data_IF_943135997577
#
_entry.id   IF_943135997577
#
_cell.length_a   1.000
_cell.length_b   1.000
_cell.length_c   1.000
_cell.angle_alpha   90.00
_cell.angle_beta   90.00
_cell.angle_gamma   90.00
#
_symmetry.space_group_name_H-M   'P 1'
#
loop_
_entity.id
_entity.type
_entity.pdbx_description
1 polymer ?
#
# COMPACT_ATOMS: atom_id res chain seq x y z
N UNK A 1 -7.47 16.09 -0.92
CA UNK A 1 -6.36 15.30 -1.68
C UNK A 1 -4.88 15.04 -1.55
N UNK A 2 -3.99 14.23 -1.58
CA UNK A 2 -2.47 14.53 -1.82
C UNK A 2 -1.71 14.53 -2.98
N UNK A 3 -1.16 14.83 -3.16
CA UNK A 3 -0.33 14.75 -4.33
C UNK A 3 1.05 14.58 -3.79
N UNK A 4 1.69 14.02 -4.84
CA UNK A 4 3.22 13.70 -4.87
C UNK A 4 4.21 13.93 -5.58
N UNK A 5 5.06 15.17 -5.12
CA UNK A 5 5.93 15.69 -6.14
C UNK A 5 7.36 15.01 -5.91
N UNK A 6 7.38 14.79 -7.75
CA UNK A 6 8.89 14.22 -8.11
C UNK A 6 8.86 14.57 -9.11
N UNK A 7 10.39 14.89 -9.77
CA UNK A 7 11.01 15.66 -11.14
C UNK A 7 12.02 13.87 -11.61
N UNK A 8 11.76 14.31 -13.12
CA UNK A 8 12.73 13.24 -13.69
C UNK A 8 14.41 13.36 -13.00
N UNK A 9 15.32 12.56 -12.66
CA UNK A 9 16.83 12.34 -12.77
C UNK A 9 17.64 12.90 -13.82
N UNK A 10 17.06 12.84 -14.57
CA UNK A 10 17.43 13.03 -16.03
C UNK A 10 18.34 11.82 -16.73
N UNK A 11 18.52 11.42 -18.15
CA UNK A 11 18.77 10.55 -18.36
C UNK A 11 17.97 9.73 -19.18
N UNK A 12 18.58 8.47 -20.06
CA UNK A 12 17.77 7.71 -20.71
C UNK A 12 17.19 6.42 -19.98
N UNK A 13 17.29 6.32 -18.78
CA UNK A 13 17.36 5.17 -18.09
C UNK A 13 15.66 5.41 -17.40
N UNK A 14 14.75 5.88 -18.00
CA UNK A 14 13.44 5.97 -16.74
C UNK A 14 12.54 5.01 -16.84
N UNK A 15 13.09 3.49 -16.86
CA UNK A 15 12.77 2.34 -16.22
C UNK A 15 13.09 1.78 -15.19
N UNK A 16 14.30 2.99 -14.39
CA UNK A 16 15.29 2.91 -13.31
C UNK A 16 14.01 2.54 -12.00
N UNK A 17 14.71 2.52 -10.89
CA UNK A 17 13.71 3.05 -9.64
C UNK A 17 14.04 4.21 -8.93
N UNK A 18 15.56 4.49 -9.44
CA UNK A 18 16.09 5.73 -9.28
C UNK A 18 15.88 6.62 -10.07
N UNK A 19 14.64 6.46 -11.65
CA UNK A 19 14.26 7.49 -12.29
C UNK A 19 13.82 9.12 -12.15
N UNK A 20 13.84 8.84 -10.43
CA UNK A 20 12.66 9.93 -10.24
C UNK A 20 13.34 10.72 -9.04
N UNK A 21 13.92 11.84 -8.82
CA UNK A 21 13.81 12.55 -7.59
C UNK A 21 12.88 12.91 -6.85
N UNK A 22 12.40 12.61 -5.97
CA UNK A 22 11.39 12.84 -4.59
C UNK A 22 11.35 13.85 -4.45
N UNK A 23 10.47 14.93 -3.86
CA UNK A 23 10.32 15.78 -3.14
C UNK A 23 9.53 16.25 -2.28
N UNK A 24 8.31 15.31 -1.82
CA UNK A 24 7.82 14.85 -1.14
C UNK A 24 6.58 14.70 -1.32
N UNK A 25 5.55 14.30 -0.45
CA UNK A 25 3.76 14.59 -0.86
C UNK A 25 3.20 15.99 0.00
N UNK A 26 2.53 16.43 -0.10
CA UNK A 26 1.86 17.36 -0.09
C UNK A 26 0.08 17.03 -0.06
N UNK A 27 -0.84 17.51 1.00
CA UNK A 27 -1.98 17.08 0.77
C UNK A 27 -2.86 18.71 0.94
N UNK A 28 -3.54 18.88 -0.11
CA UNK A 28 -4.32 19.94 -0.36
C UNK A 28 -5.50 19.87 -0.43
N UNK A 29 -6.28 21.01 0.45
CA UNK A 29 -7.67 21.26 0.51
C UNK A 29 -8.04 22.29 -0.50
N UNK A 30 -8.83 21.10 -1.94
CA UNK A 30 -9.87 21.96 -2.96
C UNK A 30 -10.57 22.57 -3.00
N UNK A 31 -11.66 22.28 -1.84
CA UNK A 31 -12.78 23.12 -1.33
C UNK A 31 -12.32 24.97 -1.06
N UNK A 32 -11.13 24.90 -0.11
CA UNK A 32 -10.91 25.31 0.39
C UNK A 32 -9.83 26.52 -0.29
N UNK A 33 -9.02 25.51 -1.17
CA UNK A 33 -7.93 26.01 -2.30
C UNK A 33 -6.95 26.44 -1.41
N UNK A 34 -6.44 25.50 -0.32
CA UNK A 34 -5.47 25.70 0.91
C UNK A 34 -4.45 24.76 1.16
N UNK A 35 -3.40 24.55 0.69
CA UNK A 35 -2.08 23.76 1.28
C UNK A 35 -2.42 23.37 2.76
N UNK A 36 -2.75 22.01 3.08
CA UNK A 36 -2.89 21.32 4.56
C UNK A 36 -1.65 20.98 4.84
N UNK A 37 -0.53 20.19 4.62
CA UNK A 37 0.41 19.70 4.82
C UNK A 37 1.85 19.44 3.77
N UNK A 38 2.99 19.49 3.97
CA UNK A 38 3.82 18.58 3.22
C UNK A 38 4.72 17.98 4.14
N UNK A 39 4.70 16.61 3.76
CA UNK A 39 5.67 16.00 3.85
C UNK A 39 6.69 15.21 3.64
N UNK A 40 7.96 15.68 3.59
CA UNK A 40 9.35 15.58 2.80
C UNK A 40 9.60 14.04 2.34
N UNK A 41 8.77 13.00 2.90
CA UNK A 41 9.32 11.72 2.29
C UNK A 41 7.69 10.96 1.69
N UNK A 42 7.86 10.31 0.95
CA UNK A 42 6.77 9.63 0.51
C UNK A 42 6.98 8.21 0.42
N UNK A 43 5.83 7.15 1.01
CA UNK A 43 5.83 6.00 0.11
C UNK A 43 4.94 5.52 -0.60
N UNK A 44 3.63 4.55 0.00
CA UNK A 44 2.71 4.45 -0.86
C UNK A 44 1.15 4.74 -0.18
N UNK A 45 1.10 5.94 0.27
CA UNK A 45 0.01 6.45 1.16
C UNK A 45 -1.45 5.85 0.75
N UNK A 46 -2.43 5.78 1.42
CA UNK A 46 -3.64 5.72 1.17
C UNK A 46 -4.88 6.56 2.33
N UNK A 47 -5.38 7.02 1.76
CA UNK A 47 -6.30 7.64 2.83
C UNK A 47 -7.19 6.97 3.41
N UNK A 48 -7.52 7.11 5.04
CA UNK A 48 -8.23 6.75 6.05
C UNK A 48 -9.33 7.06 5.08
N UNK A 49 -10.82 6.17 5.62
CA UNK A 49 -12.06 6.12 5.66
C UNK A 49 -12.70 7.73 5.63
N UNK A 50 -12.15 8.55 6.90
CA UNK A 50 -12.18 9.37 7.78
C UNK A 50 -11.92 10.98 7.27
N UNK A 51 -11.04 10.51 6.14
CA UNK A 51 -11.09 11.77 4.86
C UNK A 51 -10.05 12.76 5.96
N UNK A 52 -9.03 12.36 7.32
CA UNK A 52 -8.56 13.12 7.58
C UNK A 52 -7.37 12.32 7.68
N UNK A 53 -7.12 11.23 7.97
CA UNK A 53 -5.92 10.65 7.96
C UNK A 53 -5.47 9.72 7.01
N UNK A 54 -3.76 9.66 6.65
CA UNK A 54 -3.12 8.74 5.98
C UNK A 54 -2.77 7.56 6.70
N UNK A 55 -2.67 6.37 5.90
CA UNK A 55 -1.78 5.06 6.11
C UNK A 55 -0.47 5.04 5.50
N UNK A 56 0.41 5.24 5.66
CA UNK A 56 1.85 5.17 4.76
C UNK A 56 2.51 3.34 5.18
N UNK A 57 3.44 3.25 4.12
CA UNK A 57 4.19 2.17 4.12
C UNK A 57 4.95 1.96 5.28
N UNK A 58 5.14 1.21 6.26
CA UNK A 58 5.83 0.74 7.50
C UNK A 58 4.81 0.90 8.57
N UNK A 59 3.58 0.57 8.43
CA UNK A 59 2.27 0.78 8.88
C UNK A 59 2.17 1.92 9.45
N UNK A 60 2.28 3.02 9.66
CA UNK A 60 2.39 4.20 10.20
C UNK A 60 0.85 5.28 9.82
N UNK A 61 0.31 5.23 10.39
CA UNK A 61 -0.88 5.98 10.90
C UNK A 61 -0.84 7.65 10.95
N UNK A 62 -0.68 8.46 9.67
CA UNK A 62 -0.40 10.17 9.80
C UNK A 62 -1.67 11.04 9.91
N UNK A 63 -1.85 11.85 10.71
CA UNK A 63 -3.01 13.03 10.83
C UNK A 63 -2.31 13.73 9.89
N UNK A 64 -3.06 14.08 9.09
CA UNK A 64 -3.07 15.50 7.78
C UNK A 64 -3.11 16.76 8.39
N UNK A 65 -3.98 17.19 9.44
CA UNK A 65 -3.65 18.67 9.91
C UNK A 65 -2.12 19.06 10.80
N UNK A 66 -2.08 17.98 11.66
CA UNK A 66 -0.91 17.84 12.70
C UNK A 66 0.41 17.51 12.51
N UNK A 67 0.21 16.26 11.35
CA UNK A 67 1.42 15.49 10.76
C UNK A 67 1.71 14.36 12.61
N UNK A 68 1.13 14.27 12.79
CA UNK A 68 1.41 12.77 14.02
C UNK A 68 1.39 11.70 13.82
N UNK A 69 2.49 11.05 13.89
CA UNK A 69 1.90 9.40 13.35
C UNK A 69 2.03 8.82 14.50
N UNK A 70 0.89 7.53 14.63
CA UNK A 70 1.83 5.77 14.89
C UNK A 70 1.62 4.93 14.25
N UNK A 71 2.16 4.16 14.92
CA UNK A 71 2.29 2.78 14.33
C UNK A 71 0.97 1.80 14.49
N UNK A 72 0.21 1.45 13.72
CA UNK A 72 -0.71 0.47 13.29
C UNK A 72 0.51 -1.08 13.65
N UNK A 73 -0.47 -2.17 13.53
CA UNK A 73 -0.22 -3.90 13.77
C UNK A 73 0.83 -3.94 12.42
N UNK A 74 1.48 -4.80 12.54
CA UNK A 74 3.42 -4.82 12.60
C UNK A 74 3.15 -6.06 11.45
N UNK A 75 2.22 -6.17 10.05
CA UNK A 75 2.03 -6.33 9.14
C UNK A 75 3.13 -6.41 7.97
N UNK A 76 3.86 -7.40 7.30
CA UNK A 76 4.12 -7.02 6.52
C UNK A 76 3.47 -5.96 5.25
N UNK A 77 4.70 -4.95 4.80
CA UNK A 77 4.09 -3.49 4.46
C UNK A 77 4.73 -2.90 3.00
N UNK A 78 4.20 -2.64 2.05
CA UNK A 78 4.57 -2.17 0.48
C UNK A 78 3.10 -0.84 0.58
N UNK A 79 2.00 -1.91 -0.33
CA UNK A 79 0.84 -0.75 -0.01
C UNK A 79 -0.76 -0.76 0.18
N UNK A 80 -0.09 -0.24 1.17
CA UNK A 80 -1.60 -0.26 2.68
C UNK A 80 -3.01 0.47 1.89
N UNK A 81 -3.96 -0.57 2.15
CA UNK A 81 -5.49 0.11 2.22
C UNK A 81 -6.15 0.38 3.36
N UNK A 82 -6.93 0.65 3.46
CA UNK A 82 -8.19 0.18 4.74
C UNK A 82 -9.93 -0.27 4.33
N UNK A 83 -10.16 -0.96 5.64
CA UNK A 83 -11.24 -0.96 5.35
C UNK A 83 -11.93 0.21 5.61
N UNK A 84 -13.33 -0.45 4.88
CA UNK A 84 -14.21 0.75 4.76
C UNK A 84 -14.83 1.56 6.06
N UNK A 85 -15.24 0.54 7.18
CA UNK A 85 -15.01 0.95 8.55
C UNK A 85 -13.82 1.83 9.16
N UNK A 86 -12.64 1.21 8.51
CA UNK A 86 -11.15 1.91 9.47
C UNK A 86 -10.99 1.27 10.20
N UNK A 87 -11.28 0.34 10.56
CA UNK A 87 -11.42 -0.79 12.17
C UNK A 87 -9.67 -1.44 11.86
N UNK A 88 -9.54 -1.91 10.20
CA UNK A 88 -8.79 -3.21 9.66
C UNK A 88 -8.11 -2.28 8.16
N UNK A 89 -6.85 -2.47 8.26
CA UNK A 89 -5.78 -2.05 7.03
C UNK A 89 -5.83 -3.64 6.73
N UNK A 90 -5.34 -3.45 4.75
CA UNK A 90 -4.91 -4.97 4.18
C UNK A 90 -3.36 -4.38 3.55
N UNK A 91 -2.22 -5.09 3.31
CA UNK A 91 -0.88 -4.20 3.09
C UNK A 91 -0.33 -5.82 2.29
N UNK A 92 0.29 -5.98 1.45
CA UNK A 92 1.22 -6.48 0.70
C UNK A 92 2.35 -6.08 1.33
N UNK A 93 3.19 -7.19 0.86
CA UNK A 93 4.91 -7.37 1.24
C UNK A 93 5.58 -8.59 1.05
N UNK A 94 7.13 -8.35 1.72
CA UNK A 94 8.06 -9.42 2.14
C UNK A 94 7.70 -10.06 3.52
N UNK A 95 7.91 -10.93 3.72
CA UNK A 95 7.90 -11.66 5.05
C UNK A 95 8.74 -11.08 5.61
N UNK A 96 10.13 -11.54 4.81
CA UNK A 96 11.38 -10.85 5.02
C UNK A 96 12.48 -11.10 3.86
N UNK A 97 13.39 -9.64 3.23
CA UNK A 97 14.34 -9.70 2.34
C UNK A 97 14.43 -11.15 2.34
N UNK A 98 15.05 -12.02 3.30
CA UNK A 98 16.05 -13.40 3.33
C UNK A 98 14.87 -13.99 2.25
N UNK A 99 13.77 -14.23 2.74
CA UNK A 99 12.77 -15.44 2.55
C UNK A 99 12.35 -14.89 0.79
N UNK A 100 12.33 -13.91 0.80
CA UNK A 100 12.11 -12.78 -0.96
C UNK A 100 13.16 -13.71 -1.92
N UNK A 101 14.25 -13.48 -1.00
CA UNK A 101 15.26 -13.80 -2.26
C UNK A 101 15.56 -15.12 -2.76
N UNK A 102 14.93 -16.12 -1.06
CA UNK A 102 14.88 -17.62 -1.94
C UNK A 102 13.87 -17.88 -2.61
N UNK A 103 12.69 -17.85 -2.25
CA UNK A 103 10.99 -18.17 -2.41
C UNK A 103 10.92 -16.89 -3.63
N UNK A 104 11.05 -15.66 -3.89
CA UNK A 104 10.28 -14.63 -4.72
C UNK A 104 8.80 -14.24 -4.21
N UNK A 105 8.33 -14.91 -2.73
CA UNK A 105 6.75 -15.22 -2.12
C UNK A 105 6.47 -13.94 -2.04
N UNK A 106 5.41 -13.00 -1.96
CA UNK A 106 5.05 -12.06 -1.30
C UNK A 106 3.74 -12.20 -0.61
N UNK A 107 3.00 -12.04 0.49
CA UNK A 107 2.48 -12.22 1.31
C UNK A 107 1.06 -11.02 1.08
N UNK A 108 0.28 -11.69 1.27
CA UNK A 108 -1.06 -10.33 1.49
C UNK A 108 -2.18 -10.86 3.27
N UNK A 109 -1.77 -9.65 3.87
CA UNK A 109 -1.93 -9.89 4.93
C UNK A 109 -3.05 -8.73 5.59
N UNK A 110 -3.86 -9.21 6.37
CA UNK A 110 -4.71 -7.77 7.13
C UNK A 110 -4.05 -7.79 8.14
N UNK A 111 -4.04 -5.94 9.03
CA UNK A 111 -3.73 -6.01 10.83
C UNK A 111 -5.09 -5.19 11.32
N UNK A 112 -4.90 -4.89 12.55
CA UNK A 112 -5.80 -4.25 13.25
C UNK A 112 -5.16 -2.88 13.51
N UNK A 113 -6.50 -1.71 13.55
CA UNK A 113 -5.86 -0.45 13.30
C UNK A 113 -5.83 -0.16 14.74
N UNK A 114 -6.33 -1.07 15.96
CA UNK A 114 -6.00 -0.39 17.34
C UNK A 114 -5.77 -1.37 18.36
N UNK A 115 -4.67 -2.68 17.65
CA UNK A 115 -4.44 -3.49 18.31
C UNK A 115 -2.85 -4.60 17.30
N UNK A 116 -2.33 -5.10 18.08
CA UNK A 116 -1.04 -5.77 17.00
C UNK A 116 -1.76 -7.07 16.57
N UNK A 117 -2.85 -7.16 16.34
CA UNK A 117 -3.61 -8.15 15.45
C UNK A 117 -3.65 -8.56 14.02
N UNK A 118 -3.26 -9.55 13.47
CA UNK A 118 -3.15 -9.61 12.25
C UNK A 118 -3.55 -11.02 11.72
N UNK A 119 -4.00 -10.93 10.25
CA UNK A 119 -4.49 -12.60 9.72
C UNK A 119 -3.99 -12.31 8.56
N UNK A 120 -2.91 -13.32 7.90
CA UNK A 120 -2.15 -13.67 6.85
C UNK A 120 -3.73 -14.23 5.86
N UNK A 121 -3.76 -13.69 4.67
CA UNK A 121 -4.63 -13.82 3.71
C UNK A 121 -4.08 -14.71 2.66
N UNK A 122 -3.10 -14.35 1.96
CA UNK A 122 -2.13 -15.40 0.94
C UNK A 122 -1.09 -15.16 0.75
N UNK A 123 -0.54 -16.90 0.48
CA UNK A 123 0.96 -16.30 0.59
C UNK A 123 1.70 -16.88 -0.96
N UNK A 124 2.51 -16.37 -1.95
CA UNK A 124 2.54 -16.49 -3.34
C UNK A 124 3.60 -16.41 -3.87
N UNK A 125 4.01 -17.39 -4.90
CA UNK A 125 5.03 -17.14 -5.75
C UNK A 125 4.70 -15.61 -6.73
N UNK A 126 5.69 -14.53 -6.47
CA UNK A 126 5.66 -13.47 -7.46
C UNK A 126 6.54 -12.91 -8.28
N UNK A 127 7.17 -14.03 -9.16
CA UNK A 127 8.16 -13.91 -9.56
C UNK A 127 7.67 -14.71 -11.32
N UNK A 128 6.60 -14.59 -11.67
CA UNK A 128 6.05 -15.32 -12.69
C UNK A 128 5.07 -13.55 -13.70
N UNK A 129 4.02 -14.17 -13.86
CA UNK A 129 3.11 -13.34 -14.93
C UNK A 129 3.34 -12.37 -16.03
N UNK A 130 2.78 -11.57 -15.97
CA UNK A 130 3.01 -10.43 -17.32
C UNK A 130 4.54 -10.10 -17.67
N UNK A 131 4.99 -10.50 -18.52
CA UNK A 131 6.05 -9.88 -18.89
C UNK A 131 6.58 -8.19 -19.00
N UNK A 132 6.33 -7.58 -18.14
CA UNK A 132 6.31 -6.17 -18.09
C UNK A 132 7.75 -5.47 -17.33
N UNK A 133 7.79 -4.38 -18.08
CA UNK A 133 9.17 -3.80 -16.89
C UNK A 133 8.53 -3.35 -15.76
N UNK A 134 7.72 -3.37 -15.31
CA UNK A 134 7.09 -2.75 -14.33
C UNK A 134 6.18 -3.70 -13.72
N UNK A 135 6.83 -4.70 -12.95
CA UNK A 135 5.68 -6.25 -12.79
C UNK A 135 4.59 -5.89 -11.90
N UNK A 136 3.43 -6.39 -11.92
CA UNK A 136 2.61 -5.80 -11.26
C UNK A 136 2.55 -6.16 -9.57
N UNK A 137 2.05 -5.49 -8.75
CA UNK A 137 2.28 -5.78 -7.56
C UNK A 137 0.73 -6.07 -6.78
N UNK A 138 0.88 -6.31 -5.88
CA UNK A 138 -0.53 -7.67 -5.20
C UNK A 138 -2.08 -5.93 -5.15
N UNK A 139 -1.03 -5.11 -4.48
CA UNK A 139 -2.31 -3.74 -4.57
C UNK A 139 -3.46 -4.41 -3.68
N UNK A 140 -3.65 -4.76 -2.54
CA UNK A 140 -4.90 -5.41 -1.91
C UNK A 140 -5.73 -3.98 -1.39
N UNK A 141 -7.08 -4.14 -2.06
CA UNK A 141 -8.42 -3.41 -1.35
C UNK A 141 -8.96 -3.85 -0.92
N UNK A 142 -9.97 -3.77 0.18
CA UNK A 142 -11.12 -3.94 0.44
C UNK A 142 -12.68 -3.73 -0.63
N UNK A 143 -13.39 -4.66 -0.63
CA UNK A 143 -14.67 -3.80 -1.34
C UNK A 143 -15.21 -3.17 -0.20
N UNK A 144 -16.12 -2.18 -0.89
CA UNK A 144 -16.98 -1.35 -0.44
C UNK A 144 -17.95 -1.52 0.78
N UNK A 145 -17.95 -2.41 0.97
CA UNK A 145 -18.53 -3.65 1.89
C UNK A 145 -18.07 -4.22 2.79
N UNK A 146 -16.59 -4.24 3.26
CA UNK A 146 -15.43 -5.01 3.55
C UNK A 146 -15.77 -6.38 3.51
N UNK A 147 -16.42 -7.07 2.65
CA UNK A 147 -16.58 -8.35 2.78
C UNK A 147 -15.60 -8.88 2.05
N UNK A 148 -14.84 -7.96 1.13
CA UNK A 148 -13.84 -9.11 0.58
C UNK A 148 -12.51 -8.45 -0.08
N UNK A 149 -11.37 -8.92 -0.20
CA UNK A 149 -10.01 -8.15 -0.58
C UNK A 149 -9.70 -8.49 -2.03
N UNK A 150 -9.17 -7.83 -2.94
CA UNK A 150 -8.81 -7.49 -4.56
C UNK A 150 -8.10 -7.64 -4.13
N UNK A 151 -7.01 -8.30 -4.85
CA UNK A 151 -5.37 -8.09 -5.12
C UNK A 151 -4.69 -9.22 -6.02
N UNK A 152 -3.75 -8.49 -6.86
CA UNK A 152 -3.07 -9.53 -8.21
C UNK A 152 -2.20 -10.21 -7.57
N UNK A 153 -2.07 -11.69 -8.62
CA UNK A 153 -1.20 -12.39 -8.34
C UNK A 153 -0.08 -12.76 -9.37
N UNK A 154 0.80 -13.22 -9.37
CA UNK A 154 1.93 -13.24 -10.33
C UNK A 154 2.27 -14.51 -10.17
N UNK A 155 2.07 -15.51 -9.81
CA UNK A 155 2.04 -17.03 -10.03
C UNK A 155 2.14 -17.95 -11.08
N UNK A 156 1.29 -18.14 -11.64
CA UNK A 156 1.29 -18.66 -13.18
C UNK A 156 1.77 -17.98 -14.46
N UNK A 157 1.50 -18.38 -15.66
CA UNK A 157 1.89 -17.81 -16.81
C UNK A 157 0.98 -16.10 -16.54
N UNK A 158 -0.47 -16.24 -16.06
CA UNK A 158 -0.42 -14.90 -16.15
C UNK A 158 -0.72 -13.69 -14.95
N UNK A 159 -1.28 -12.68 -14.99
CA UNK A 159 -1.22 -12.14 -14.05
C UNK A 159 -2.95 -12.17 -13.68
N UNK A 160 -3.42 -12.81 -12.11
CA UNK A 160 -4.61 -12.63 -11.97
C UNK A 160 -5.20 -11.93 -10.84
N UNK A 161 -6.32 -11.47 -11.00
CA UNK A 161 -6.92 -10.74 -10.26
C UNK A 161 -7.42 -11.28 -9.29
N UNK A 162 -6.98 -11.70 -7.88
CA UNK A 162 -7.68 -12.62 -6.87
C UNK A 162 -8.52 -12.38 -5.67
N UNK A 163 -9.77 -12.72 -5.42
CA UNK A 163 -10.22 -12.43 -4.76
C UNK A 163 -10.62 -13.36 -2.95
N UNK A 164 -10.08 -12.64 -2.13
CA UNK A 164 -10.12 -13.56 -0.27
C UNK A 164 -11.85 -12.51 -0.06
N UNK A 165 -12.71 -13.33 0.03
CA UNK A 165 -14.01 -13.23 1.23
C UNK A 165 -14.10 -14.04 2.02
N UNK A 166 -14.48 -13.37 2.86
CA UNK A 166 -15.31 -13.88 4.36
C UNK A 166 -16.65 -14.53 4.28
N UNK A 167 -16.53 -16.11 4.75
CA UNK A 167 -18.35 -16.53 4.85
C UNK A 167 -18.25 -15.90 6.21
N UNK A 168 -19.57 -14.85 6.27
CA UNK A 168 -20.49 -14.54 7.29
C UNK A 168 -21.21 -15.79 7.11
N UNK A 169 -21.44 -16.78 7.87
CA UNK A 169 -22.55 -17.46 8.09
C UNK A 169 -23.47 -16.70 9.11
#
# INVERSE_FOLDING_TARGET
VFFKLARGSGGDNFKSSKASVREGKFVYDLEEGKPIRFYPQWGHPSWHPDSRRILEKGNILFDAEDGQGRKLAPIPTDHPSFGPDGSVFVSDGKVSKADYAVTGNLVVTVGSATSDDAVRIDLFKSTAGARTWRKSHPHPVFSPDGRRIYYNVNAGSWTELRVAETTKE
#
